data_IF_317946748275
#
_entry.id   IF_317946748275
#
_cell.length_a   1.000
_cell.length_b   1.000
_cell.length_c   1.000
_cell.angle_alpha   90.00
_cell.angle_beta   90.00
_cell.angle_gamma   90.00
#
_symmetry.space_group_name_H-M   'P 1'
#
loop_
_entity.id
_entity.type
_entity.pdbx_description
1 polymer ?
#
# COMPACT_ATOMS: atom_id res chain seq x y z
N UNK A 1 8.79 70.14 27.69
CA UNK A 1 8.38 69.30 26.49
C UNK A 1 9.02 68.59 25.43
N UNK A 2 9.74 69.75 24.61
CA UNK A 2 10.55 69.65 23.70
C UNK A 2 11.88 68.18 23.39
N UNK A 3 12.40 68.27 24.61
CA UNK A 3 13.33 67.00 24.69
C UNK A 3 12.89 65.82 24.80
N UNK A 4 11.68 65.61 25.54
CA UNK A 4 11.24 64.01 25.55
C UNK A 4 11.29 63.46 24.16
N UNK A 5 10.39 64.37 22.80
CA UNK A 5 9.74 63.70 21.91
C UNK A 5 11.37 63.50 21.11
N UNK A 6 12.36 64.14 21.37
CA UNK A 6 13.65 64.15 20.58
C UNK A 6 13.94 63.21 20.55
N UNK A 7 14.65 62.49 22.55
CA UNK A 7 14.83 61.25 22.77
C UNK A 7 14.14 59.93 22.46
N UNK A 8 12.55 59.96 21.89
CA UNK A 8 11.66 59.07 21.49
C UNK A 8 11.42 59.18 20.14
N UNK A 9 11.89 60.31 19.16
CA UNK A 9 12.43 60.22 17.73
C UNK A 9 13.97 59.37 17.49
N UNK A 10 14.80 59.71 18.48
CA UNK A 10 16.16 59.17 18.78
C UNK A 10 16.04 57.18 18.63
N UNK A 11 15.56 57.65 19.66
CA UNK A 11 14.77 55.80 19.62
C UNK A 11 14.50 55.03 18.60
N UNK A 12 12.98 55.46 18.13
CA UNK A 12 12.56 54.68 17.34
C UNK A 12 13.22 55.03 15.97
N UNK A 13 14.23 55.88 15.36
CA UNK A 13 15.21 56.05 14.76
C UNK A 13 16.19 54.98 14.57
N UNK A 14 16.91 54.44 15.76
CA UNK A 14 17.75 53.43 16.33
C UNK A 14 17.09 52.36 16.30
N UNK A 15 16.06 52.10 16.77
CA UNK A 15 14.84 50.85 16.23
C UNK A 15 15.04 50.23 14.42
N UNK A 16 14.75 51.56 14.03
CA UNK A 16 14.64 51.51 12.68
C UNK A 16 15.68 50.54 12.18
N UNK A 17 16.90 51.52 12.68
CA UNK A 17 18.21 50.39 12.33
C UNK A 17 18.42 49.27 12.38
N UNK A 18 17.68 48.25 13.31
CA UNK A 18 17.89 47.14 13.53
C UNK A 18 16.98 46.01 12.72
N UNK A 19 16.63 46.70 11.38
CA UNK A 19 16.25 45.60 10.19
C UNK A 19 17.31 46.02 9.14
N UNK A 20 18.56 46.06 9.04
CA UNK A 20 19.32 45.44 7.88
C UNK A 20 19.26 43.96 8.25
N UNK A 21 18.31 43.64 7.32
CA UNK A 21 18.46 42.47 6.80
C UNK A 21 19.41 42.60 5.87
N UNK A 22 20.61 42.55 6.09
CA UNK A 22 22.16 41.77 4.76
C UNK A 22 21.68 40.23 4.66
N UNK A 23 20.19 40.16 3.89
CA UNK A 23 19.75 39.08 3.30
C UNK A 23 20.82 38.77 2.12
N UNK A 24 21.54 37.93 2.22
CA UNK A 24 23.10 37.50 1.24
C UNK A 24 22.63 37.19 0.54
N UNK A 25 22.48 37.42 -0.79
CA UNK A 25 21.84 37.40 -2.14
C UNK A 25 22.07 36.19 -2.37
N UNK A 26 23.21 35.08 -2.39
CA UNK A 26 23.47 33.68 -3.03
C UNK A 26 22.19 32.79 -2.30
N UNK A 27 22.10 32.93 -0.43
CA UNK A 27 21.21 32.17 0.23
C UNK A 27 19.70 32.57 0.05
N UNK A 28 19.32 33.78 -0.19
CA UNK A 28 18.04 34.12 -0.66
C UNK A 28 17.93 33.59 -2.28
N UNK A 29 18.76 33.75 -3.10
CA UNK A 29 18.50 32.81 -4.80
C UNK A 29 18.23 31.52 -4.23
N UNK A 30 19.51 30.82 -3.76
CA UNK A 30 18.88 29.18 -3.17
C UNK A 30 18.19 28.72 -2.68
N UNK A 31 17.39 29.78 -1.49
CA UNK A 31 15.98 29.31 -1.21
C UNK A 31 14.64 29.43 -1.91
N UNK A 32 15.10 30.65 -2.69
CA UNK A 32 14.26 30.62 -4.32
C UNK A 32 14.27 29.62 -5.24
N UNK A 33 15.28 28.84 -5.29
CA UNK A 33 15.06 27.84 -6.67
C UNK A 33 14.67 26.20 -5.33
N UNK A 34 15.11 26.15 -4.56
CA UNK A 34 14.44 25.23 -3.94
C UNK A 34 13.09 24.99 -4.01
N UNK A 35 12.32 26.32 -3.08
CA UNK A 35 10.63 27.04 -3.15
C UNK A 35 10.55 26.57 -5.04
N UNK A 36 11.04 27.45 -5.90
CA UNK A 36 10.32 27.04 -7.32
C UNK A 36 10.18 25.10 -7.59
N UNK A 37 11.56 24.85 -7.56
CA UNK A 37 11.50 23.50 -7.72
C UNK A 37 10.38 22.61 -7.19
N UNK A 38 10.34 22.45 -5.83
CA UNK A 38 9.51 22.31 -4.52
C UNK A 38 7.69 21.96 -5.11
N UNK A 39 7.75 23.48 -5.86
CA UNK A 39 6.30 23.98 -6.46
C UNK A 39 6.09 23.17 -7.76
N UNK A 40 7.17 23.30 -8.15
CA UNK A 40 6.71 22.17 -10.15
C UNK A 40 7.03 20.66 -9.65
N UNK A 41 7.73 20.32 -8.85
CA UNK A 41 7.29 19.02 -8.13
C UNK A 41 5.86 18.56 -7.63
N UNK A 42 5.45 19.22 -6.74
CA UNK A 42 4.18 18.68 -6.43
C UNK A 42 3.60 19.01 -7.74
N UNK A 43 3.42 20.61 -8.41
CA UNK A 43 2.72 20.11 -9.39
C UNK A 43 2.70 18.81 -10.32
N UNK A 44 3.35 18.46 -10.47
CA UNK A 44 3.88 17.59 -11.35
C UNK A 44 3.34 16.37 -10.91
N UNK A 45 3.92 15.77 -9.38
CA UNK A 45 2.80 14.61 -8.75
C UNK A 45 1.45 15.11 -9.06
N UNK A 46 0.73 15.61 -8.76
CA UNK A 46 -0.21 15.87 -8.99
C UNK A 46 -1.42 15.41 -10.06
N UNK A 47 -0.60 16.46 -10.89
CA UNK A 47 -0.93 16.09 -12.86
C UNK A 47 -0.80 14.65 -13.33
N UNK A 48 0.18 13.77 -12.52
CA UNK A 48 0.21 12.81 -12.93
C UNK A 48 -0.42 11.66 -12.18
N UNK A 49 -0.66 11.57 -11.41
CA UNK A 49 -1.65 11.30 -10.26
C UNK A 49 -2.75 9.99 -10.68
N UNK A 50 -3.23 10.40 -11.90
CA UNK A 50 -4.35 9.58 -12.95
C UNK A 50 -4.45 9.60 -14.17
N UNK A 51 -3.97 8.65 -15.23
CA UNK A 51 -3.56 7.52 -14.77
C UNK A 51 -1.65 7.95 -13.90
N UNK A 52 -1.66 6.91 -12.81
CA UNK A 52 -0.27 7.20 -12.64
C UNK A 52 1.17 7.16 -13.43
N UNK A 53 1.82 8.02 -13.91
CA UNK A 53 2.73 7.92 -14.81
C UNK A 53 3.53 9.27 -13.92
N UNK A 54 3.61 8.92 -12.35
CA UNK A 54 4.38 10.22 -11.83
C UNK A 54 5.78 9.98 -11.83
N UNK A 55 6.53 8.48 -11.64
CA UNK A 55 7.97 8.54 -12.25
C UNK A 55 8.74 8.57 -13.48
N UNK A 56 7.97 8.12 -14.14
CA UNK A 56 8.37 8.67 -15.55
C UNK A 56 8.87 10.21 -15.74
N UNK A 57 7.19 10.87 -15.76
CA UNK A 57 7.51 12.70 -15.49
C UNK A 57 7.85 13.74 -14.97
N UNK A 58 8.01 12.83 -13.50
CA UNK A 58 8.69 14.13 -12.90
C UNK A 58 9.92 13.81 -12.26
N UNK A 59 10.61 12.78 -12.49
CA UNK A 59 12.11 12.46 -12.60
C UNK A 59 13.30 13.47 -13.02
N UNK A 60 13.22 14.65 -13.40
CA UNK A 60 14.09 15.71 -13.69
C UNK A 60 13.90 16.55 -12.46
N UNK A 61 12.43 16.75 -12.12
CA UNK A 61 12.18 17.72 -11.31
C UNK A 61 12.24 17.18 -9.68
N UNK A 62 12.46 16.27 -9.67
CA UNK A 62 12.80 15.06 -8.82
C UNK A 62 14.45 15.12 -8.34
N UNK A 63 15.12 15.27 -9.31
CA UNK A 63 16.67 15.26 -9.24
C UNK A 63 17.10 16.60 -8.88
N UNK A 64 16.49 18.16 -9.71
CA UNK A 64 16.81 19.33 -8.89
C UNK A 64 15.87 19.52 -7.78
N UNK A 65 14.92 18.95 -7.08
CA UNK A 65 14.84 18.64 -5.90
C UNK A 65 15.87 18.31 -4.68
N UNK A 66 16.24 17.36 -5.60
CA UNK A 66 17.81 16.81 -4.61
C UNK A 66 18.45 17.85 -4.78
N UNK A 67 19.32 18.26 -5.96
CA UNK A 67 20.29 19.36 -6.26
C UNK A 67 19.97 20.67 -5.10
N UNK A 68 18.80 21.07 -5.77
CA UNK A 68 18.53 22.48 -4.93
C UNK A 68 18.49 22.51 -3.64
N UNK A 69 18.04 21.28 -3.00
CA UNK A 69 18.28 21.19 -1.13
C UNK A 69 19.91 21.12 -1.45
N UNK A 70 20.43 20.39 -1.83
CA UNK A 70 22.36 19.80 -1.72
C UNK A 70 22.89 21.04 -1.52
N UNK A 71 22.40 22.14 -2.54
CA UNK A 71 22.88 23.59 -2.94
C UNK A 71 22.72 24.01 -1.91
N UNK A 72 21.67 24.36 -0.99
CA UNK A 72 21.35 25.27 0.45
C UNK A 72 22.50 24.33 1.50
N UNK A 73 22.59 22.84 1.63
CA UNK A 73 23.18 22.49 2.11
C UNK A 73 24.78 22.66 2.27
N UNK A 74 25.64 23.25 1.16
CA UNK A 74 26.53 23.51 0.70
C UNK A 74 27.12 24.84 0.48
N UNK A 75 26.28 25.86 0.21
CA UNK A 75 26.62 27.26 0.41
C UNK A 75 26.86 27.97 1.59
N UNK A 76 28.09 28.26 2.19
CA UNK A 76 28.54 28.62 3.43
C UNK A 76 28.23 30.19 3.22
N UNK A 77 28.12 31.16 4.33
CA UNK A 77 27.47 31.93 5.12
C UNK A 77 27.93 32.49 5.63
N UNK A 78 29.49 33.15 5.94
CA UNK A 78 30.18 32.99 7.05
C UNK A 78 30.70 32.48 7.53
N UNK A 79 30.48 32.11 8.87
CA UNK A 79 31.09 30.90 9.72
C UNK A 79 30.03 29.44 9.95
N UNK A 80 28.44 29.66 9.15
CA UNK A 80 27.64 28.68 9.21
C UNK A 80 26.83 28.33 7.65
N UNK A 81 26.35 27.34 7.65
CA UNK A 81 25.73 26.81 6.07
C UNK A 81 24.12 27.93 6.46
N UNK A 82 24.18 28.06 4.82
CA UNK A 82 22.82 28.64 4.70
C UNK A 82 21.55 27.96 4.98
N UNK A 83 21.81 26.51 4.64
CA UNK A 83 20.77 25.91 5.57
C UNK A 83 20.96 25.54 7.18
N UNK A 84 21.68 26.00 7.79
CA UNK A 84 21.34 26.29 9.61
C UNK A 84 20.71 27.70 10.11
N UNK A 85 20.65 28.22 8.95
CA UNK A 85 19.57 29.93 9.10
C UNK A 85 18.15 29.38 8.69
N UNK A 86 17.45 28.45 8.46
CA UNK A 86 16.45 28.10 7.98
C UNK A 86 15.58 26.77 8.76
N UNK A 87 16.96 25.86 8.73
CA UNK A 87 16.37 24.38 9.32
C UNK A 87 16.07 24.23 11.16
N UNK A 88 17.73 25.08 11.60
CA UNK A 88 17.66 24.79 12.72
C UNK A 88 17.07 26.36 13.75
N UNK A 89 16.65 27.12 13.20
CA UNK A 89 15.31 28.05 14.16
C UNK A 89 14.41 28.54 14.38
N UNK A 90 13.98 26.99 13.60
CA UNK A 90 12.07 26.99 13.88
C UNK A 90 12.37 25.43 14.24
N UNK A 91 10.85 24.96 15.35
CA UNK A 91 10.52 24.03 15.30
C UNK A 91 9.61 23.16 14.27
N UNK A 92 9.21 23.66 13.21
CA UNK A 92 8.74 23.30 12.17
C UNK A 92 9.38 22.42 11.05
N UNK A 93 10.47 23.27 11.04
CA UNK A 93 11.70 22.78 9.57
C UNK A 93 11.03 22.56 8.55
N UNK A 94 10.44 23.81 7.74
CA UNK A 94 9.47 23.57 6.61
C UNK A 94 10.37 22.64 5.81
N UNK A 95 11.39 23.69 5.27
CA UNK A 95 12.57 23.39 4.30
C UNK A 95 12.83 21.98 4.45
N UNK A 96 13.52 21.53 5.57
CA UNK A 96 13.43 19.89 5.86
C UNK A 96 12.13 18.98 5.63
N UNK A 97 10.97 19.36 5.72
CA UNK A 97 9.89 18.89 6.13
C UNK A 97 9.27 18.36 4.35
N UNK A 98 9.79 19.59 4.10
CA UNK A 98 9.40 19.76 2.44
C UNK A 98 10.15 18.50 1.20
N UNK A 99 11.38 18.87 1.51
CA UNK A 99 12.60 17.74 1.04
C UNK A 99 11.98 16.40 1.30
N UNK A 100 11.87 15.74 2.74
CA UNK A 100 11.68 14.67 3.54
C UNK A 100 10.57 14.26 2.71
N UNK A 101 9.27 14.94 2.39
CA UNK A 101 7.99 14.72 2.23
C UNK A 101 8.48 14.14 0.67
N UNK A 102 9.05 14.81 -0.29
CA UNK A 102 9.29 14.53 -1.30
C UNK A 102 10.46 13.31 -1.65
N UNK A 103 11.34 13.23 -0.99
CA UNK A 103 11.83 11.64 -0.69
C UNK A 103 11.31 10.72 0.03
N UNK A 104 10.42 10.58 0.59
CA UNK A 104 9.37 9.77 1.37
C UNK A 104 8.56 8.97 0.12
N UNK A 105 7.51 10.66 -0.94
CA UNK A 105 6.82 10.42 -1.97
C UNK A 105 7.60 9.32 -2.85
N UNK A 106 8.74 9.94 -3.70
CA UNK A 106 9.24 9.31 -4.59
C UNK A 106 9.83 7.52 -4.18
N UNK A 107 10.26 7.49 -2.99
CA UNK A 107 10.33 6.20 -2.42
C UNK A 107 8.95 5.25 -2.00
N UNK A 108 8.35 5.77 -1.88
CA UNK A 108 6.78 4.89 -1.53
C UNK A 108 6.64 4.45 -2.84
N UNK A 109 6.40 5.14 -3.90
CA UNK A 109 6.20 5.12 -5.61
C UNK A 109 7.66 4.04 -6.00
N UNK A 110 8.26 3.33 -5.14
CA UNK A 110 9.23 2.67 -5.77
C UNK A 110 10.32 3.03 -6.94
N UNK A 111 10.02 4.37 -7.20
CA UNK A 111 10.46 5.27 -8.55
C UNK A 111 11.82 4.94 -9.02
N UNK A 112 12.85 4.55 -7.89
CA UNK A 112 14.32 4.31 -8.37
C UNK A 112 13.94 2.76 -9.31
N UNK A 113 13.10 2.27 -9.57
CA UNK A 113 12.92 0.90 -10.01
C UNK A 113 12.74 0.88 -11.23
N UNK A 114 12.03 1.75 -11.93
CA UNK A 114 11.66 2.27 -13.31
C UNK A 114 13.29 2.80 -13.47
N UNK A 115 14.42 3.12 -12.97
CA UNK A 115 15.24 3.83 -13.73
C UNK A 115 16.83 3.02 -13.36
N UNK A 116 17.68 3.42 -13.81
CA UNK A 116 19.09 3.07 -14.14
C UNK A 116 19.90 4.02 -13.19
N UNK A 117 20.65 3.50 -12.14
CA UNK A 117 21.65 4.01 -11.06
C UNK A 117 23.23 4.02 -12.00
N UNK A 118 23.90 5.51 -12.12
CA UNK A 118 25.07 5.35 -12.77
C UNK A 118 25.80 5.93 -11.67
N UNK A 119 26.98 5.46 -11.45
CA UNK A 119 27.76 5.65 -10.03
C UNK A 119 26.79 6.17 -8.67
N UNK A 120 25.79 5.46 -8.25
CA UNK A 120 25.18 5.87 -7.14
C UNK A 120 24.06 7.48 -7.49
N UNK A 121 24.48 7.63 -8.88
CA UNK A 121 23.40 8.92 -8.96
C UNK A 121 22.08 8.08 -9.71
N UNK A 122 20.74 8.68 -9.27
CA UNK A 122 19.34 8.53 -9.95
C UNK A 122 19.60 9.33 -11.80
N UNK A 123 19.33 8.15 -12.68
CA UNK A 123 19.54 8.98 -13.91
C UNK A 123 17.90 8.90 -14.17
N UNK A 124 18.01 9.82 -15.31
CA UNK A 124 16.51 9.66 -16.49
C UNK A 124 16.39 8.66 -16.99
N UNK A 125 17.41 7.90 -17.36
CA UNK A 125 16.99 6.86 -17.65
C UNK A 125 16.17 5.16 -17.34
N UNK A 126 16.01 4.78 -18.22
CA UNK A 126 14.53 3.99 -17.93
C UNK A 126 15.51 2.23 -17.36
N UNK A 127 15.36 1.44 -16.43
CA UNK A 127 16.13 0.53 -16.37
C UNK A 127 15.45 -0.38 -17.42
N UNK A 128 16.04 -1.82 -17.44
CA UNK A 128 15.84 -2.82 -18.54
C UNK A 128 14.70 -3.28 -18.15
N UNK A 129 14.78 -3.85 -16.95
CA UNK A 129 12.62 -4.04 -16.77
C UNK A 129 11.75 -3.48 -17.11
N UNK A 130 11.91 -2.41 -16.66
CA UNK A 130 11.15 -1.29 -16.73
C UNK A 130 10.31 -1.09 -18.86
N UNK A 131 11.76 -0.92 -19.55
CA UNK A 131 11.93 -0.95 -20.90
C UNK A 131 11.15 -2.40 -21.64
N UNK A 132 11.70 -3.54 -20.87
CA UNK A 132 10.92 -4.86 -21.36
C UNK A 132 9.79 -5.09 -21.03
N UNK A 133 8.83 -4.43 -19.75
CA UNK A 133 7.62 -4.38 -19.80
C UNK A 133 7.10 -3.57 -20.88
N UNK A 134 6.99 -2.62 -20.79
CA UNK A 134 6.81 -1.13 -22.20
C UNK A 134 6.61 -1.91 -23.33
N UNK A 135 7.69 -2.61 -23.62
CA UNK A 135 7.35 -3.39 -25.12
C UNK A 135 6.67 -4.64 -25.12
N UNK A 136 6.25 -5.40 -24.05
CA UNK A 136 4.89 -6.18 -24.28
C UNK A 136 3.84 -5.94 -23.85
N UNK A 137 3.71 -4.46 -23.05
CA UNK A 137 2.51 -3.82 -23.04
C UNK A 137 1.77 -3.15 -24.33
N UNK A 138 3.21 -2.61 -24.87
CA UNK A 138 2.92 -1.82 -26.17
C UNK A 138 2.38 -3.33 -27.31
N UNK A 139 3.07 -4.33 -27.48
CA UNK A 139 2.48 -5.09 -27.87
C UNK A 139 1.27 -5.53 -27.27
N UNK A 140 0.97 -6.08 -26.79
CA UNK A 140 -0.27 -6.26 -26.21
C UNK A 140 -1.57 -5.17 -26.34
N UNK A 141 -1.44 -4.04 -26.18
CA UNK A 141 -1.94 -2.46 -26.82
C UNK A 141 -2.54 -2.34 -27.78
N UNK A 142 -1.46 -2.56 -28.59
CA UNK A 142 -1.67 -2.94 -29.91
C UNK A 142 -2.77 -3.65 -30.45
N UNK A 143 -2.72 -5.42 -29.76
CA UNK A 143 -2.96 -5.97 -30.08
C UNK A 143 -5.02 -5.80 -30.16
N UNK A 144 -4.93 -5.33 -28.63
CA UNK A 144 -6.09 -5.04 -27.53
C UNK A 144 -7.01 -3.83 -28.75
N UNK A 145 -6.40 -3.14 -29.21
CA UNK A 145 -7.08 -1.74 -30.14
C UNK A 145 -7.23 -1.93 -31.65
N UNK A 146 -6.56 -2.83 -32.24
CA UNK A 146 -6.81 -3.62 -33.51
C UNK A 146 -7.96 -4.38 -33.43
N UNK A 147 -8.03 -5.33 -32.82
CA UNK A 147 -8.86 -6.47 -32.77
C UNK A 147 -10.06 -6.14 -32.56
N UNK A 148 -11.07 -7.07 -33.94
CA UNK A 148 -12.48 -6.78 -33.39
C UNK A 148 -13.11 -7.14 -31.71
N UNK A 149 -13.88 -7.08 -31.25
CA UNK A 149 -14.28 -7.07 -30.11
C UNK A 149 -14.93 -8.56 -29.67
N UNK A 150 -15.48 -9.23 -30.67
CA UNK A 150 -15.73 -10.94 -30.75
C UNK A 150 -14.48 -11.88 -30.89
N UNK A 151 -13.30 -11.62 -31.26
CA UNK A 151 -12.06 -11.98 -31.44
C UNK A 151 -11.11 -11.78 -30.45
N UNK A 152 -11.25 -10.62 -29.82
CA UNK A 152 -10.29 -10.05 -28.85
C UNK A 152 -9.20 -10.95 -27.70
N UNK A 153 -10.37 -11.66 -27.27
CA UNK A 153 -9.63 -12.50 -26.01
C UNK A 153 -8.71 -13.99 -26.88
N UNK A 154 -9.26 -14.86 -27.58
CA UNK A 154 -8.61 -15.39 -28.22
C UNK A 154 -7.20 -14.93 -29.09
N UNK A 155 -7.15 -14.12 -30.10
CA UNK A 155 -5.95 -13.47 -30.18
C UNK A 155 -4.84 -12.83 -29.50
N UNK A 156 -5.56 -11.89 -28.22
CA UNK A 156 -4.58 -11.60 -28.09
C UNK A 156 -4.22 -12.04 -26.35
N UNK A 157 -4.41 -13.33 -26.23
CA UNK A 157 -4.48 -14.16 -24.76
C UNK A 157 -2.93 -14.11 -24.67
N UNK A 158 -2.49 -14.41 -25.50
CA UNK A 158 -0.48 -14.59 -25.40
C UNK A 158 -0.13 -13.97 -25.48
N UNK A 159 -0.67 -12.49 -26.04
CA UNK A 159 0.03 -11.23 -25.61
C UNK A 159 -0.38 -10.86 -24.25
N UNK A 160 -1.49 -10.92 -23.60
CA UNK A 160 -1.42 -10.51 -22.45
C UNK A 160 -1.00 -11.59 -21.29
N UNK A 161 -1.05 -12.90 -21.72
CA UNK A 161 -0.44 -13.55 -20.71
C UNK A 161 1.11 -13.66 -20.66
N UNK A 162 1.85 -13.12 -21.81
CA UNK A 162 3.40 -12.83 -22.04
C UNK A 162 3.01 -11.57 -21.13
N UNK A 163 2.71 -10.67 -20.78
CA UNK A 163 2.79 -8.86 -20.35
C UNK A 163 2.41 -9.67 -18.71
N UNK A 164 1.68 -10.49 -18.39
CA UNK A 164 1.10 -10.61 -17.23
C UNK A 164 2.11 -11.61 -15.94
N UNK A 165 2.62 -12.53 -17.14
CA UNK A 165 3.70 -13.43 -16.40
C UNK A 165 5.31 -12.41 -16.13
N UNK A 166 5.25 -11.68 -16.85
CA UNK A 166 6.83 -11.04 -16.77
C UNK A 166 6.35 -10.03 -15.51
N UNK A 167 5.44 -9.18 -15.47
CA UNK A 167 4.89 -8.12 -14.04
C UNK A 167 4.96 -9.52 -13.37
N UNK A 168 4.50 -10.47 -13.03
CA UNK A 168 4.69 -11.08 -11.76
C UNK A 168 6.12 -11.83 -11.45
N UNK A 169 6.91 -12.22 -12.46
CA UNK A 169 8.52 -12.05 -12.23
C UNK A 169 9.11 -11.42 -11.86
N UNK A 170 8.77 -10.39 -12.41
CA UNK A 170 9.48 -8.54 -11.74
C UNK A 170 8.97 -8.09 -10.35
N UNK A 171 7.97 -8.35 -10.21
CA UNK A 171 6.74 -8.04 -9.46
C UNK A 171 7.23 -8.48 -7.36
N UNK A 172 7.61 -9.57 -7.55
CA UNK A 172 8.05 -10.76 -6.71
C UNK A 172 7.66 -9.76 -5.38
N UNK A 173 6.72 -11.10 -4.63
CA UNK A 173 5.98 -10.52 -3.34
C UNK A 173 6.96 -10.85 -2.08
N UNK A 174 8.34 -11.58 -2.29
CA UNK A 174 9.17 -12.01 -1.49
C UNK A 174 10.18 -10.87 -0.88
N UNK A 175 9.96 -10.10 -1.10
CA UNK A 175 10.76 -8.44 -0.35
C UNK A 175 12.40 -8.67 -0.71
N UNK A 176 12.86 -7.76 -1.94
CA UNK A 176 13.67 -6.37 -2.29
C UNK A 176 13.87 -5.96 -3.45
N UNK A 177 13.15 -6.44 -4.20
CA UNK A 177 12.74 -5.59 -5.57
C UNK A 177 11.32 -5.66 -6.01
N UNK A 178 10.82 -4.45 -5.49
CA UNK A 178 9.16 -3.75 -6.69
C UNK A 178 9.17 -3.56 -7.66
N UNK A 179 7.91 -3.56 -8.29
CA UNK A 179 8.41 -2.82 -9.26
C UNK A 179 7.46 -0.85 -9.21
N UNK A 180 8.22 -0.30 -9.67
CA UNK A 180 7.64 1.26 -9.73
C UNK A 180 5.91 1.33 -10.05
N UNK A 181 5.31 2.44 -8.94
CA UNK A 181 4.06 2.69 -9.01
C UNK A 181 3.56 2.64 -10.75
N UNK A 182 4.02 3.42 -11.50
CA UNK A 182 3.66 3.57 -12.67
C UNK A 182 3.45 2.34 -13.46
N UNK A 183 4.06 1.25 -13.29
CA UNK A 183 3.99 0.50 -13.86
C UNK A 183 2.74 -0.77 -13.61
N UNK A 184 2.81 -0.63 -11.57
CA UNK A 184 1.69 -1.42 -11.45
C UNK A 184 0.32 -0.75 -11.40
N UNK A 185 -0.04 0.80 -11.95
CA UNK A 185 -1.16 1.15 -12.69
C UNK A 185 -1.20 0.37 -14.15
N UNK A 186 -0.31 0.45 -14.58
CA UNK A 186 -0.87 0.49 -16.02
C UNK A 186 -0.91 -1.12 -15.82
N UNK A 187 -0.39 -2.15 -15.18
CA UNK A 187 -0.92 -3.69 -15.03
C UNK A 187 -2.20 -3.07 -14.32
N UNK A 188 -2.42 -2.88 -13.30
CA UNK A 188 -3.85 -2.65 -12.75
C UNK A 188 -5.01 -2.43 -13.76
N UNK A 189 -4.92 -1.12 -14.52
CA UNK A 189 -5.73 -0.95 -15.03
C UNK A 189 -5.91 -2.17 -16.48
N UNK A 190 -4.99 -2.26 -17.01
CA UNK A 190 -4.96 -3.57 -18.33
C UNK A 190 -5.75 -4.89 -17.40
N UNK A 191 -5.39 -5.62 -16.33
CA UNK A 191 -6.03 -6.62 -15.91
C UNK A 191 -7.24 -6.27 -15.55
N UNK A 192 -8.10 -5.10 -15.36
CA UNK A 192 -9.22 -4.51 -15.12
C UNK A 192 -9.70 -4.54 -16.31
N UNK A 193 -9.28 -3.78 -17.39
CA UNK A 193 -9.75 -3.75 -18.95
C UNK A 193 -9.92 -5.28 -19.45
N UNK A 194 -8.90 -6.20 -19.33
CA UNK A 194 -8.70 -7.55 -19.94
C UNK A 194 -10.12 -8.41 -18.99
N UNK A 195 -10.39 -8.33 -18.08
CA UNK A 195 -11.32 -9.26 -17.19
C UNK A 195 -12.62 -8.49 -17.62
N UNK A 196 -12.71 -7.01 -17.91
CA UNK A 196 -14.11 -6.74 -18.53
C UNK A 196 -14.43 -7.47 -19.80
N UNK A 197 -13.54 -7.22 -20.50
CA UNK A 197 -13.84 -7.86 -22.24
C UNK A 197 -13.56 -9.08 -22.05
N UNK A 198 -13.27 -9.71 -21.72
CA UNK A 198 -12.64 -10.92 -21.51
C UNK A 198 -12.70 -12.24 -20.28
N UNK A 199 -13.51 -11.60 -19.99
CA UNK A 199 -13.80 -12.65 -18.38
C UNK A 199 -14.65 -14.19 -18.62
N UNK A 200 -15.04 -13.82 -19.97
CA UNK A 200 -15.33 -15.81 -20.67
C UNK A 200 -14.27 -16.73 -20.51
N UNK A 201 -13.31 -16.19 -20.10
CA UNK A 201 -11.62 -16.89 -20.34
C UNK A 201 -11.29 -17.33 -19.83
N UNK A 202 -11.39 -17.00 -18.17
CA UNK A 202 -10.98 -17.23 -16.81
C UNK A 202 -11.45 -18.45 -16.66
N UNK A 203 -11.04 -19.50 -17.52
CA UNK A 203 -11.06 -20.92 -16.97
C UNK A 203 -10.78 -21.96 -15.73
N UNK A 204 -11.09 -21.97 -14.77
CA UNK A 204 -10.42 -22.75 -13.70
C UNK A 204 -11.77 -24.04 -14.01
N UNK A 205 -10.70 -25.25 -13.89
CA UNK A 205 -11.68 -26.39 -14.14
C UNK A 205 -12.49 -26.94 -12.81
N UNK A 206 -13.69 -26.27 -12.75
CA UNK A 206 -14.82 -26.45 -11.74
C UNK A 206 -15.28 -27.68 -11.72
N UNK A 207 -14.85 -28.54 -12.47
CA UNK A 207 -15.10 -30.33 -12.33
C UNK A 207 -14.07 -30.56 -11.17
N UNK A 208 -12.46 -30.56 -10.62
CA UNK A 208 -11.73 -30.63 -9.92
C UNK A 208 -12.73 -30.16 -8.55
N UNK A 209 -13.26 -29.07 -8.56
CA UNK A 209 -13.83 -28.58 -7.17
C UNK A 209 -15.14 -29.22 -6.95
N UNK A 210 -16.09 -29.73 -7.77
CA UNK A 210 -17.41 -30.42 -7.69
C UNK A 210 -16.98 -31.71 -7.31
N UNK A 211 -15.91 -31.99 -8.16
CA UNK A 211 -15.96 -34.01 -7.56
C UNK A 211 -15.47 -33.88 -5.90
N UNK A 212 -14.04 -33.21 -6.17
CA UNK A 212 -13.83 -33.24 -4.33
C UNK A 212 -14.97 -32.61 -3.56
N UNK A 213 -16.07 -31.56 -3.16
CA UNK A 213 -17.00 -31.78 -2.81
C UNK A 213 -17.91 -32.69 -2.79
N UNK A 214 -18.09 -33.00 -3.85
CA UNK A 214 -18.91 -34.21 -3.82
C UNK A 214 -18.66 -35.62 -2.85
N UNK A 215 -17.28 -35.86 -3.63
CA UNK A 215 -16.30 -37.06 -2.59
C UNK A 215 -16.54 -37.09 -1.29
N UNK A 216 -16.18 -35.64 -0.40
CA UNK A 216 -16.31 -35.78 0.88
C UNK A 216 -17.98 -35.90 1.44
N UNK A 217 -18.64 -34.77 0.87
CA UNK A 217 -20.23 -35.28 1.19
C UNK A 217 -20.36 -36.66 1.38
N UNK A 218 -20.18 -37.16 0.02
CA UNK A 218 -20.51 -39.27 0.00
C UNK A 218 -19.95 -39.44 1.19
N UNK A 219 -18.43 -39.22 1.81
CA UNK A 219 -17.92 -39.89 2.83
C UNK A 219 -18.20 -39.37 4.24
N UNK A 220 -18.73 -38.26 4.30
CA UNK A 220 -19.18 -37.68 5.79
C UNK A 220 -21.13 -38.46 5.40
N UNK A 221 -21.99 -38.71 4.54
CA UNK A 221 -23.18 -39.35 4.57
C UNK A 221 -23.04 -40.62 4.44
N UNK A 222 -21.88 -41.45 4.23
CA UNK A 222 -21.69 -42.95 4.22
C UNK A 222 -21.45 -43.08 5.56
N UNK A 223 -20.26 -42.42 6.20
CA UNK A 223 -20.06 -42.53 7.52
C UNK A 223 -21.03 -42.22 8.81
N UNK A 224 -21.93 -41.30 8.31
CA UNK A 224 -23.36 -41.28 9.19
C UNK A 224 -24.36 -42.35 9.16
N UNK A 225 -24.48 -42.69 8.36
CA UNK A 225 -25.26 -44.15 7.30
C UNK A 225 -24.65 -45.52 8.37
N UNK A 226 -23.65 -45.62 8.12
CA UNK A 226 -22.28 -46.98 9.20
C UNK A 226 -22.74 -46.62 10.69
N UNK A 227 -22.78 -45.17 10.99
CA UNK A 227 -22.79 -45.47 12.56
C UNK A 227 -24.45 -45.80 13.36
N UNK A 228 -25.14 -45.01 12.17
CA UNK A 228 -26.46 -45.51 12.53
C UNK A 228 -26.97 -46.90 12.31
N UNK A 229 -26.08 -47.66 11.48
CA UNK A 229 -26.63 -48.78 11.15
C UNK A 229 -25.75 -49.97 12.01
N UNK A 230 -24.18 -49.76 12.56
CA UNK A 230 -23.28 -50.37 12.85
C UNK A 230 -23.57 -49.77 14.34
N UNK A 231 -23.47 -48.87 14.80
CA UNK A 231 -24.16 -48.50 15.87
C UNK A 231 -24.78 -48.61 17.07
N UNK A 232 -24.33 -49.89 18.44
CA UNK A 232 -25.12 -50.47 18.85
C UNK A 232 -25.92 -49.26 19.51
N UNK A 233 -27.01 -49.36 19.67
CA UNK A 233 -28.19 -48.88 20.55
C UNK A 233 -28.02 -48.93 21.82
N UNK A 234 -26.87 -48.27 22.37
CA UNK A 234 -26.75 -48.55 23.82
C UNK A 234 -28.24 -47.78 24.49
N UNK A 235 -29.13 -48.74 24.25
CA UNK A 235 -30.79 -48.21 25.14
C UNK A 235 -29.82 -47.76 26.51
N UNK A 236 -30.41 -46.46 26.48
CA UNK A 236 -29.99 -45.64 28.05
C UNK A 236 -30.67 -47.15 29.14
N UNK A 237 -30.15 -47.65 30.20
CA UNK A 237 -30.60 -48.31 31.12
C UNK A 237 -31.34 -47.13 31.50
N UNK A 238 -33.13 -46.72 31.63
CA UNK A 238 -33.69 -46.82 32.47
C UNK A 238 -33.24 -47.36 33.48
N UNK A 239 -32.56 -46.56 34.51
CA UNK A 239 -32.86 -47.17 36.09
C UNK A 239 -33.93 -46.98 36.38
N UNK A 240 -34.99 -48.27 36.58
CA UNK A 240 -35.85 -48.28 36.88
C UNK A 240 -36.15 -48.62 38.21
N UNK A 241 -35.91 -47.36 38.75
CA UNK A 241 -36.07 -46.71 39.62
C UNK A 241 -36.64 -47.01 40.85
N UNK A 242 -35.27 -48.17 41.70
CA UNK A 242 -35.29 -49.52 42.77
C UNK A 242 -36.05 -48.27 43.89
N UNK A 243 -35.93 -46.93 44.38
CA UNK A 243 -36.43 -45.91 45.10
C UNK A 243 -38.28 -46.61 44.85
N UNK A 244 -38.78 -46.83 44.50
CA UNK A 244 -40.28 -47.17 44.40
C UNK A 244 -40.85 -48.33 44.84
N UNK A 245 -39.90 -49.10 44.61
CA UNK A 245 -39.54 -51.07 45.43
C UNK A 245 -39.19 -50.65 46.87
N UNK A 246 -38.09 -49.59 46.91
CA UNK A 246 -37.91 -49.62 48.29
C UNK A 246 -38.73 -48.52 49.33
N UNK A 247 -39.61 -48.15 48.71
CA UNK A 247 -40.41 -47.35 49.42
C UNK A 247 -41.69 -47.83 49.75
N UNK A 248 -42.24 -48.85 48.55
CA UNK A 248 -43.22 -49.36 49.09
C UNK A 248 -42.96 -50.59 50.37
N UNK A 249 -41.60 -51.27 50.03
CA UNK A 249 -41.16 -52.03 51.30
C UNK A 249 -40.92 -51.71 52.73
N UNK A 250 -40.67 -49.94 52.83
CA UNK A 250 -40.69 -49.56 53.77
C UNK A 250 -42.26 -48.86 54.38
N UNK A 251 -43.18 -48.65 53.72
CA UNK A 251 -44.56 -48.53 53.96
C UNK A 251 -45.11 -49.74 54.39
N UNK A 252 -44.62 -51.15 53.83
CA UNK A 252 -45.26 -52.24 54.28
C UNK A 252 -44.78 -52.49 55.67
N UNK A 253 -43.35 -52.58 56.00
CA UNK A 253 -42.66 -52.44 57.15
C UNK A 253 -43.50 -51.43 58.48
N UNK A 254 -43.57 -50.17 57.75
CA UNK A 254 -44.18 -49.30 58.86
C UNK A 254 -45.86 -49.53 58.93
N UNK A 255 -46.43 -50.68 58.64
CA UNK A 255 -47.49 -51.28 58.74
C UNK A 255 -47.52 -52.61 59.70
N UNK A 256 -47.15 -52.81 59.11
CA UNK A 256 -46.49 -54.53 60.79
C UNK A 256 -45.98 -53.98 61.98
N UNK A 257 -45.27 -53.00 61.93
CA UNK A 257 -44.73 -52.79 63.21
C UNK A 257 -45.61 -51.73 64.04
N UNK A 258 -47.06 -50.99 63.46
CA UNK A 258 -47.84 -50.62 64.03
C UNK A 258 -49.05 -51.50 64.34
N UNK A 259 -48.99 -52.72 63.88
CA UNK A 259 -49.78 -53.60 63.98
C UNK A 259 -49.08 -54.74 65.61
N UNK A 260 -47.77 -54.75 65.62
CA UNK A 260 -47.84 -55.48 66.91
C UNK A 260 -47.71 -54.20 68.41
N UNK A 261 -48.48 -53.42 68.35
CA UNK A 261 -47.75 -52.38 69.12
C UNK A 261 -49.32 -52.07 69.64
N UNK A 262 -50.10 -52.90 69.49
CA UNK A 262 -52.02 -52.78 70.45
C UNK A 262 -51.88 -54.21 70.67
#
# INVERSE_FOLDING_TARGET
MGNRIIYVALWIIQIMSVMSLSGDENCDEALNAFATVSAAYTSCAIANSRPITYCENCVEIFIDVLNSYRNLSIISEGNSKCIDNFVNLDRLQIIETIYRNSYILWNRAKCNECFQFENSTLTTKISKETSQFHEYYEDFVKCFKLTNSSNLCPVCLEKYTTLNNYYTSISNENEKIGVCMDIVDIMNTTRRNWSKSCCKYRKHSEHIFLVTTLLIFVVTAIFYLLTCYFGEKKIPYILQQSRFAESLNHVHRSLERNSEVT
#
